data_IF_931703923708
#
_entry.id   IF_931703923708
#
_cell.length_a   1.000
_cell.length_b   1.000
_cell.length_c   1.000
_cell.angle_alpha   90.00
_cell.angle_beta   90.00
_cell.angle_gamma   90.00
#
_symmetry.space_group_name_H-M   'P 1'
#
loop_
_entity.id
_entity.type
_entity.pdbx_description
1 polymer ?
#
# COMPACT_ATOMS: atom_id res chain seq x y z
N UNK A 1 -8.28 20.64 -4.01
CA UNK A 1 -8.87 19.28 -4.01
C UNK A 1 -7.79 18.77 -2.80
N UNK A 2 -8.14 17.95 -2.15
CA UNK A 2 -7.25 17.36 -1.36
C UNK A 2 -6.76 15.98 -1.56
N UNK A 3 -5.87 15.39 -0.57
CA UNK A 3 -5.87 13.74 -0.42
C UNK A 3 -5.40 13.56 0.87
N UNK A 4 -5.72 12.38 1.33
CA UNK A 4 -5.08 11.82 2.85
C UNK A 4 -3.85 10.84 2.52
N UNK A 5 -2.95 11.68 3.56
CA UNK A 5 -1.53 9.96 3.59
C UNK A 5 -1.49 9.92 4.69
N UNK A 6 -1.66 8.16 4.84
CA UNK A 6 -1.29 7.62 6.05
C UNK A 6 -0.66 7.00 6.08
N UNK A 7 0.22 7.50 6.74
CA UNK A 7 1.66 6.84 7.27
C UNK A 7 2.33 6.49 8.22
N UNK A 8 3.06 5.51 8.63
CA UNK A 8 3.37 5.04 9.97
C UNK A 8 4.50 3.83 10.12
N UNK A 9 5.12 3.56 10.81
CA UNK A 9 5.76 2.57 10.65
C UNK A 9 5.04 1.31 10.33
N UNK A 10 5.89 0.07 10.48
CA UNK A 10 4.61 -1.04 10.09
C UNK A 10 4.23 -1.29 11.59
N UNK A 11 3.13 -1.77 11.68
CA UNK A 11 1.91 -2.09 12.90
C UNK A 11 1.94 -1.47 13.71
N UNK A 12 1.88 -0.07 12.98
CA UNK A 12 1.32 1.29 13.87
C UNK A 12 -0.11 2.05 13.33
N UNK A 13 -0.99 0.54 12.53
CA UNK A 13 -2.15 0.66 12.48
C UNK A 13 -2.90 1.79 11.08
N UNK A 14 -2.03 1.83 10.54
CA UNK A 14 -2.42 2.41 8.99
C UNK A 14 -3.94 2.00 8.62
N UNK A 15 -3.46 0.76 7.88
CA UNK A 15 -4.65 0.21 7.13
C UNK A 15 -5.70 -0.04 8.30
N UNK A 16 -6.37 0.37 9.21
CA UNK A 16 -7.00 0.47 10.70
C UNK A 16 -7.52 1.79 10.66
N UNK A 17 -6.96 2.63 10.38
CA UNK A 17 -7.35 4.17 10.07
C UNK A 17 -7.34 4.37 8.52
N UNK A 18 -6.56 4.01 7.62
CA UNK A 18 -6.99 4.29 6.41
C UNK A 18 -8.93 4.02 6.43
N UNK A 19 -8.76 2.90 6.66
CA UNK A 19 -10.64 2.60 6.66
C UNK A 19 -11.34 3.00 7.14
N UNK A 20 -10.94 3.19 8.25
CA UNK A 20 -11.90 4.46 9.50
C UNK A 20 -11.85 5.46 8.46
N UNK A 21 -11.22 6.40 7.65
CA UNK A 21 -11.09 7.29 7.45
C UNK A 21 -12.10 7.56 5.98
N UNK A 22 -11.75 6.50 5.58
CA UNK A 22 -12.41 5.90 3.65
C UNK A 22 -13.82 5.86 4.19
N UNK A 23 -14.31 5.17 5.56
CA UNK A 23 -15.26 5.10 5.55
C UNK A 23 -16.16 6.17 6.21
N UNK A 24 -15.60 7.31 6.96
CA UNK A 24 -16.19 8.69 7.37
C UNK A 24 -16.53 9.99 5.99
N UNK A 25 -15.43 9.40 5.50
CA UNK A 25 -15.00 10.63 4.27
C UNK A 25 -15.59 10.04 2.84
N UNK A 26 -15.97 9.35 2.99
CA UNK A 26 -16.89 8.56 1.68
C UNK A 26 -15.75 8.69 0.50
N UNK A 27 -14.52 7.94 0.71
CA UNK A 27 -13.38 8.08 -0.26
C UNK A 27 -12.66 7.05 -0.16
N UNK A 28 -11.84 6.96 -1.42
CA UNK A 28 -11.34 5.56 -1.93
C UNK A 28 -9.86 5.58 -0.91
N UNK A 29 -9.82 4.73 -0.92
CA UNK A 29 -8.09 3.91 -0.28
C UNK A 29 -7.37 3.30 -1.57
N UNK A 30 -5.99 3.66 -1.53
CA UNK A 30 -5.17 2.89 -2.34
C UNK A 30 -4.42 2.30 -1.52
N UNK A 31 -3.98 1.29 -0.96
CA UNK A 31 -2.88 0.91 -0.41
C UNK A 31 -2.07 -0.02 -0.87
N UNK A 32 -0.54 0.86 -0.80
CA UNK A 32 0.61 0.30 -1.71
C UNK A 32 0.56 -1.46 -0.99
N UNK A 33 0.59 -1.59 0.16
CA UNK A 33 0.94 -3.15 0.54
C UNK A 33 -0.68 -3.83 -0.28
N UNK A 34 -1.36 -3.58 0.06
CA UNK A 34 -2.65 -4.42 -0.89
C UNK A 34 -2.56 -4.77 -2.37
N UNK A 35 -1.88 -3.47 -3.28
CA UNK A 35 -1.25 -3.71 -4.62
C UNK A 35 -0.53 -4.88 -4.43
N UNK A 36 0.71 -4.95 -3.73
CA UNK A 36 1.63 -5.83 -3.48
C UNK A 36 1.54 -7.23 -3.11
N UNK A 37 0.47 -7.66 -2.03
CA UNK A 37 0.18 -8.38 -1.96
C UNK A 37 -0.56 -9.17 -3.10
N UNK A 38 -1.44 -8.46 -3.99
CA UNK A 38 -1.89 -8.99 -4.91
C UNK A 38 -0.68 -9.67 -6.39
N UNK A 39 0.04 -8.90 -6.34
CA UNK A 39 1.14 -9.07 -7.20
C UNK A 39 2.20 -10.51 -6.66
N UNK A 40 2.08 -9.94 -5.81
CA UNK A 40 2.67 -11.48 -4.96
C UNK A 40 1.59 -13.19 -4.92
N UNK A 41 0.87 -12.71 -5.15
CA UNK A 41 -0.15 -14.07 -5.72
C UNK A 41 -0.52 -14.26 -6.80
N UNK A 42 -0.54 -13.48 -7.56
CA UNK A 42 -0.83 -13.66 -9.27
C UNK A 42 0.74 -13.68 -9.91
N UNK A 43 1.48 -13.15 -9.15
CA UNK A 43 2.76 -13.53 -9.91
C UNK A 43 4.13 -13.99 -9.40
N UNK A 44 3.90 -13.86 -7.97
CA UNK A 44 5.14 -14.22 -7.25
C UNK A 44 6.59 -13.93 -7.45
N UNK A 45 7.63 -14.10 -6.54
CA UNK A 45 8.83 -13.95 -6.74
C UNK A 45 9.61 -15.03 -6.66
N UNK A 46 10.97 -15.16 -7.17
CA UNK A 46 11.81 -16.30 -6.85
C UNK A 46 13.39 -15.90 -5.77
N UNK A 47 13.25 -14.47 -5.90
CA UNK A 47 14.85 -14.15 -5.39
C UNK A 47 14.16 -12.67 -4.54
N UNK A 48 14.77 -11.99 -3.47
CA UNK A 48 14.78 -10.88 -3.20
C UNK A 48 14.44 -9.96 -3.57
N UNK A 49 15.30 -9.88 -4.72
CA UNK A 49 15.52 -8.77 -5.97
C UNK A 49 14.78 -8.64 -6.92
N UNK A 50 13.85 -9.55 -6.94
CA UNK A 50 12.20 -9.80 -7.79
C UNK A 50 11.20 -8.82 -6.69
N UNK A 51 11.70 -9.74 -5.85
CA UNK A 51 10.74 -9.16 -4.51
C UNK A 51 10.83 -7.23 -4.17
N UNK A 52 11.78 -6.90 -4.54
CA UNK A 52 11.77 -5.58 -4.13
C UNK A 52 11.16 -4.95 -5.57
N UNK A 53 11.34 -5.59 -6.77
CA UNK A 53 10.94 -4.74 -7.83
C UNK A 53 9.55 -4.81 -8.03
N UNK A 54 8.73 -6.24 -7.73
CA UNK A 54 7.49 -5.57 -7.02
C UNK A 54 6.96 -4.48 -6.31
N UNK A 55 7.53 -4.72 -5.09
CA UNK A 55 7.53 -3.33 -4.64
C UNK A 55 7.33 -2.09 -5.15
N UNK A 56 8.49 -1.69 -5.66
CA UNK A 56 8.94 -0.49 -6.72
C UNK A 56 7.48 -0.63 -7.95
N UNK A 57 7.09 -1.49 -8.42
CA UNK A 57 5.84 -1.63 -9.46
C UNK A 57 4.61 -1.37 -8.44
N UNK A 58 4.08 -1.56 -7.10
CA UNK A 58 3.43 -1.65 -6.59
C UNK A 58 3.13 0.02 -6.02
N UNK A 59 4.35 0.98 -5.70
CA UNK A 59 4.49 1.75 -5.89
C UNK A 59 3.90 2.95 -7.16
N UNK A 60 4.28 2.37 -7.75
CA UNK A 60 3.69 2.97 -9.48
C UNK A 60 2.88 3.19 -9.80
N UNK A 61 2.45 1.71 -9.74
CA UNK A 61 0.46 1.17 -9.37
C UNK A 61 -0.10 2.09 -8.84
N UNK A 62 0.18 2.20 -7.49
CA UNK A 62 -0.34 3.41 -6.54
C UNK A 62 -0.42 4.86 -6.93
N UNK A 63 0.81 5.36 -7.40
CA UNK A 63 0.54 6.40 -7.91
C UNK A 63 -0.11 6.88 -9.51
N UNK A 64 0.16 5.66 -10.64
CA UNK A 64 -1.02 5.70 -11.24
C UNK A 64 -2.72 6.13 -10.92
N UNK A 65 -2.95 5.12 -10.21
CA UNK A 65 -4.06 5.26 -9.71
C UNK A 65 -4.73 6.82 -8.82
N UNK A 66 -3.67 7.32 -8.41
CA UNK A 66 -3.57 8.48 -7.81
C UNK A 66 -3.71 9.39 -8.48
N UNK A 67 -3.04 9.78 -9.68
CA UNK A 67 -3.23 10.44 -10.87
C UNK A 67 -4.71 10.77 -11.34
N UNK A 68 -5.00 9.61 -11.93
CA UNK A 68 -6.32 9.24 -12.31
C UNK A 68 -7.34 9.82 -11.77
N UNK A 69 -7.90 9.80 -10.30
CA UNK A 69 -8.62 10.18 -9.05
C UNK A 69 -8.17 11.84 -9.15
N UNK A 70 -6.99 11.92 -9.45
CA UNK A 70 -6.37 13.58 -9.21
C UNK A 70 -7.14 14.48 -10.74
N UNK A 71 -6.94 13.53 -12.17
CA UNK A 71 -7.69 14.49 -12.93
C UNK A 71 -9.53 14.29 -12.98
N UNK A 72 -9.98 13.56 -12.20
CA UNK A 72 -11.24 13.33 -12.02
C UNK A 72 -11.67 14.74 -10.79
N UNK A 73 -10.99 15.55 -10.22
CA UNK A 73 -10.78 16.12 -9.36
C UNK A 73 -11.57 15.79 -7.62
N UNK A 74 -11.33 14.33 -7.90
CA UNK A 74 -11.86 13.22 -6.62
C UNK A 74 -10.63 13.54 -5.71
N UNK A 75 -11.20 13.58 -4.25
CA UNK A 75 -10.43 13.12 -2.77
C UNK A 75 -10.35 11.80 -3.08
N UNK A 76 -9.05 11.47 -2.38
CA UNK A 76 -8.61 9.96 -1.64
C UNK A 76 -7.71 9.88 -0.69
N UNK A 77 -7.52 8.89 -0.57
CA UNK A 77 -6.61 8.36 1.11
C UNK A 77 -5.78 7.30 0.07
N UNK A 78 -4.12 7.92 0.63
CA UNK A 78 -2.94 7.16 0.18
C UNK A 78 -2.76 6.59 1.33
N UNK A 79 -2.16 4.99 1.51
CA UNK A 79 -1.79 4.43 2.81
C UNK A 79 -0.50 3.71 2.40
N UNK A 80 0.27 4.25 2.62
CA UNK A 80 1.99 3.97 2.80
C UNK A 80 2.63 3.94 3.94
N UNK A 81 4.31 3.48 3.90
CA UNK A 81 5.32 4.29 4.74
C UNK A 81 5.88 5.10 4.16
N UNK A 82 5.39 6.26 2.77
CA UNK A 82 5.95 7.05 1.91
C UNK A 82 7.60 7.17 2.63
N UNK A 83 8.51 6.23 2.43
CA UNK A 83 10.19 6.91 2.80
C UNK A 83 10.30 7.09 1.04
N UNK A 84 11.69 7.79 1.57
CA UNK A 84 12.46 9.09 0.58
C UNK A 84 12.09 8.78 -1.04
N UNK A 85 12.40 7.39 -0.84
CA UNK A 85 11.97 7.27 -2.75
C UNK A 85 10.96 7.69 -3.11
N UNK A 86 9.46 7.52 -2.43
CA UNK A 86 8.10 7.57 -2.65
C UNK A 86 7.91 9.42 -2.42
N UNK A 87 8.53 10.00 -2.31
CA UNK A 87 8.19 11.43 -2.07
C UNK A 87 8.38 12.25 -3.46
N UNK A 88 9.53 12.30 -4.08
CA UNK A 88 9.60 13.18 -5.31
C UNK A 88 8.68 12.63 -6.11
N UNK A 89 8.11 11.50 -6.42
CA UNK A 89 6.94 11.37 -7.20
C UNK A 89 5.79 12.08 -6.43
N UNK A 90 5.74 11.26 -5.80
CA UNK A 90 4.32 12.47 -4.96
C UNK A 90 3.67 13.69 -5.19
N UNK A 91 5.24 14.60 -4.70
CA UNK A 91 5.24 15.84 -4.80
C UNK A 91 5.20 16.35 -6.43
N UNK A 92 5.84 15.75 -7.01
CA UNK A 92 5.40 15.91 -8.37
C UNK A 92 3.57 15.66 -8.87
N UNK A 93 3.25 15.16 -8.46
CA UNK A 93 1.93 14.77 -8.81
C UNK A 93 1.15 15.68 -8.21
N UNK A 94 1.05 15.77 -6.76
CA UNK A 94 0.71 17.29 -5.72
C UNK A 94 0.41 18.70 -6.37
N UNK A 95 1.50 18.66 -6.98
CA UNK A 95 1.91 20.33 -7.86
C UNK A 95 1.48 20.30 -8.99
N UNK A 96 1.49 19.18 -9.77
CA UNK A 96 1.44 18.94 -11.20
C UNK A 96 -0.41 19.20 -11.40
N UNK A 97 -1.43 18.74 -10.03
CA UNK A 97 -2.66 18.61 -10.37
C UNK A 97 -3.32 19.75 -8.98
N UNK A 98 -2.57 20.71 -8.39
CA UNK A 98 -2.89 21.65 -7.30
C UNK A 98 -4.20 20.80 -6.07
N UNK A 99 -3.60 19.68 -5.73
CA UNK A 99 -3.53 18.89 -4.77
C UNK A 99 -3.00 19.50 -3.45
N UNK A 100 -3.27 19.10 -2.12
CA UNK A 100 -3.21 19.79 -0.98
C UNK A 100 -3.32 18.45 -0.38
N UNK A 101 -1.95 17.90 0.33
CA UNK A 101 -2.16 16.63 1.20
C UNK A 101 -2.18 16.54 2.38
N UNK A 102 -2.76 16.23 3.53
CA UNK A 102 -3.61 16.44 4.64
C UNK A 102 -2.44 14.43 5.38
N UNK A 103 -1.37 14.75 5.72
CA UNK A 103 -1.06 13.75 6.43
C UNK A 103 -1.12 13.52 7.81
N UNK A 104 -1.72 12.26 8.03
CA UNK A 104 -2.14 11.51 9.14
C UNK A 104 -0.78 10.27 9.54
N UNK A 105 0.02 10.89 10.40
CA UNK A 105 1.29 9.79 10.96
C UNK A 105 1.01 9.52 12.05
N UNK A 106 0.85 7.91 12.11
CA UNK A 106 0.68 6.86 13.07
C UNK A 106 2.03 6.61 13.96
N UNK A 107 1.75 7.28 15.39
CA UNK A 107 3.11 7.14 15.81
C UNK A 107 2.57 6.69 17.65
N UNK A 108 3.48 6.20 18.12
CA UNK A 108 3.09 5.17 20.03
C UNK A 108 4.38 4.92 20.09
N UNK A 109 4.18 4.21 21.44
CA UNK A 109 5.13 3.63 22.14
C UNK A 109 5.68 2.14 21.00
N UNK A 110 7.24 2.50 20.73
CA UNK A 110 7.89 1.56 20.22
C UNK A 110 7.99 0.44 20.60
N UNK A 111 8.32 -0.03 21.39
CA UNK A 111 8.03 -1.26 22.42
C UNK A 111 7.01 -1.99 22.02
N UNK A 112 5.64 -1.46 21.99
CA UNK A 112 4.38 -1.83 21.73
C UNK A 112 3.89 -2.54 20.47
N UNK A 113 4.30 -1.12 19.38
CA UNK A 113 4.26 -1.51 18.21
C UNK A 113 4.80 -3.00 17.54
N UNK A 114 6.52 -3.09 17.55
CA UNK A 114 7.33 -3.69 17.38
C UNK A 114 6.75 -5.02 18.13
N UNK A 115 6.10 -5.40 19.47
CA UNK A 115 5.24 -6.13 19.65
C UNK A 115 4.07 -7.27 19.18
N UNK A 116 3.46 -5.97 18.45
CA UNK A 116 2.28 -5.91 17.64
C UNK A 116 2.76 -6.46 16.22
N UNK A 117 4.13 -6.05 15.73
CA UNK A 117 5.09 -5.74 14.48
C UNK A 117 4.88 -8.17 14.66
N UNK A 118 5.69 -8.46 15.34
CA UNK A 118 6.64 -9.63 15.59
C UNK A 118 5.35 -10.83 15.97
N UNK A 119 4.35 -10.32 16.47
CA UNK A 119 3.55 -11.09 16.85
C UNK A 119 2.33 -11.37 15.15
N UNK A 120 2.19 -10.39 14.71
CA UNK A 120 1.63 -10.05 13.06
C UNK A 120 2.24 -11.02 11.98
N UNK A 121 3.75 -11.03 12.09
CA UNK A 121 4.57 -11.61 11.44
C UNK A 121 4.44 -13.18 11.44
N UNK A 122 3.91 -13.52 13.26
CA UNK A 122 3.40 -15.21 13.02
C UNK A 122 2.35 -15.40 13.08
N UNK A 123 1.40 -14.06 12.81
CA UNK A 123 0.01 -14.55 12.63
C UNK A 123 -0.62 -14.82 11.32
N UNK A 124 -1.45 -16.09 11.32
CA UNK A 124 -2.13 -16.57 9.74
C UNK A 124 -2.51 -15.62 9.39
N UNK A 125 -3.21 -14.66 9.03
CA UNK A 125 -3.80 -13.13 8.55
C UNK A 125 -2.52 -12.35 8.21
N UNK A 126 -1.46 -12.45 8.56
CA UNK A 126 -0.27 -12.10 7.61
C UNK A 126 0.10 -12.61 6.33
N UNK A 127 -0.21 -11.84 5.43
CA UNK A 127 0.30 -12.43 3.87
C UNK A 127 1.59 -12.72 3.95
N UNK A 128 1.86 -14.53 3.64
CA UNK A 128 3.21 -14.91 3.22
C UNK A 128 4.53 -14.45 2.78
N UNK A 129 4.10 -13.96 1.60
CA UNK A 129 4.80 -13.06 0.84
C UNK A 129 5.30 -11.67 1.30
N UNK A 130 5.10 -10.82 2.90
CA UNK A 130 5.29 -10.19 3.63
C UNK A 130 6.72 -11.00 4.42
N UNK A 131 6.36 -12.38 4.63
CA UNK A 131 7.56 -12.68 5.81
C UNK A 131 8.54 -13.63 4.96
N UNK A 132 8.47 -13.96 3.79
CA UNK A 132 10.33 -14.72 2.90
C UNK A 132 10.85 -13.64 1.65
N UNK A 133 11.96 -13.57 2.24
CA UNK A 133 12.36 -13.04 0.79
C UNK A 133 12.76 -14.15 -0.41
N UNK A 134 13.16 -15.06 -0.03
CA UNK A 134 13.30 -16.02 -1.22
C UNK A 134 12.33 -16.41 -2.43
N UNK A 135 11.12 -17.15 -2.19
CA UNK A 135 10.37 -17.33 -2.72
C UNK A 135 9.42 -17.68 -2.23
N UNK A 136 7.88 -17.00 -3.45
CA UNK A 136 6.20 -16.94 -2.90
C UNK A 136 6.12 -17.61 -4.40
N UNK A 137 4.77 -18.79 -4.05
CA UNK A 137 4.47 -19.09 -5.18
C UNK A 137 3.55 -18.13 -5.66
N UNK A 138 2.87 -17.81 -7.03
CA UNK A 138 1.86 -17.22 -7.32
C UNK A 138 0.95 -18.27 -7.61
N UNK A 139 -0.70 -17.52 -7.50
CA UNK A 139 -2.04 -18.46 -7.21
C UNK A 139 -2.08 -19.69 -8.26
N UNK A 140 -2.27 -20.34 -8.46
CA UNK A 140 -2.09 -21.64 -9.44
C UNK A 140 -3.52 -21.16 -10.32
N UNK A 141 -3.30 -20.77 -12.20
CA UNK A 141 -4.22 -19.88 -12.82
C UNK A 141 -5.42 -21.33 -12.90
N UNK A 142 -6.38 -20.58 -12.25
CA UNK A 142 -7.95 -21.09 -12.75
C UNK A 142 -8.08 -21.65 -14.25
N UNK A 143 -7.92 -23.01 -13.93
CA UNK A 143 -7.98 -23.50 -15.94
C UNK A 143 -8.91 -23.31 -16.21
N UNK A 144 -10.10 -22.46 -15.53
CA UNK A 144 -11.82 -22.44 -16.10
C UNK A 144 -12.41 -21.01 -15.80
N UNK A 145 -11.43 -19.96 -16.46
CA UNK A 145 -11.43 -18.67 -17.11
C UNK A 145 -12.56 -18.76 -18.15
N UNK A 146 -13.60 -18.96 -18.10
CA UNK A 146 -14.76 -18.46 -19.03
C UNK A 146 -14.63 -17.18 -19.37
N UNK A 147 -14.95 -16.88 -20.63
CA UNK A 147 -14.71 -15.70 -21.33
C UNK A 147 -16.24 -14.96 -20.42
N UNK A 148 -15.65 -14.14 -20.00
CA UNK A 148 -16.89 -12.91 -20.24
C UNK A 148 -17.91 -12.82 -21.31
#
# INVERSE_FOLDING_TARGET
MYCILVTGIPAAGKSTMAAFLSEYFGVPVISKDKIKELMYDDIGFRSREEKVRLGISSMNIMYYMAEQLMKCNQPFILENNFENVSREPLMELLGKYSYTAITVTLTGNYHKIYERFAERNNSPDRHPGHVVNDCYPPKTPNSAVKPI
#
